data_IF_741726340816
#
_entry.id   IF_741726340816
#
_cell.length_a   1.000
_cell.length_b   1.000
_cell.length_c   1.000
_cell.angle_alpha   90.00
_cell.angle_beta   90.00
_cell.angle_gamma   90.00
#
_symmetry.space_group_name_H-M   'P 1'
#
loop_
_entity.id
_entity.type
_entity.pdbx_description
1 polymer ?
#
# COMPACT_ATOMS: atom_id res chain seq x y z
N UNK A 1 17.60 -9.78 -14.61
CA UNK A 1 17.79 -11.16 -13.78
C UNK A 1 16.55 -10.40 -12.67
N UNK A 2 14.89 -11.18 -12.90
CA UNK A 2 13.55 -10.48 -12.41
C UNK A 2 12.75 -12.03 -12.11
N UNK A 3 13.80 -13.28 -12.14
CA UNK A 3 12.56 -14.47 -12.14
C UNK A 3 11.96 -14.90 -10.74
N UNK A 4 12.77 -14.31 -9.73
CA UNK A 4 12.13 -14.97 -8.27
C UNK A 4 11.20 -14.14 -7.99
N UNK A 5 11.44 -12.79 -7.95
CA UNK A 5 10.02 -11.65 -7.30
C UNK A 5 9.03 -12.33 -8.08
N UNK A 6 8.74 -12.14 -9.21
CA UNK A 6 7.50 -12.63 -10.25
C UNK A 6 7.10 -13.54 -9.85
N UNK A 7 8.17 -14.35 -10.60
CA UNK A 7 7.04 -16.32 -9.63
C UNK A 7 6.54 -15.61 -8.49
N UNK A 8 7.26 -15.20 -7.40
CA UNK A 8 6.39 -15.58 -6.29
C UNK A 8 5.36 -14.22 -6.13
N UNK A 9 5.56 -13.53 -7.01
CA UNK A 9 3.91 -12.64 -6.69
C UNK A 9 2.62 -13.63 -7.44
N UNK A 10 3.13 -14.16 -8.53
CA UNK A 10 2.14 -15.13 -9.24
C UNK A 10 1.76 -16.42 -8.75
N UNK A 11 2.59 -16.96 -7.37
CA UNK A 11 1.69 -17.81 -5.86
C UNK A 11 1.13 -17.02 -5.31
N UNK A 12 1.46 -15.75 -4.65
CA UNK A 12 0.80 -14.69 -4.20
C UNK A 12 -0.54 -14.66 -4.75
N UNK A 13 -0.39 -14.61 -6.45
CA UNK A 13 -2.01 -13.96 -6.53
C UNK A 13 -3.16 -15.58 -6.74
N UNK A 14 -2.27 -16.80 -6.63
CA UNK A 14 -3.07 -17.83 -6.56
C UNK A 14 -3.99 -18.18 -5.20
N UNK A 15 -2.98 -17.27 -4.04
CA UNK A 15 -3.94 -17.45 -2.69
C UNK A 15 -5.01 -17.54 -2.65
N UNK A 16 -6.30 -17.10 -2.87
CA UNK A 16 -7.66 -16.65 -2.51
C UNK A 16 -7.84 -16.39 -1.07
N UNK A 17 -7.03 -17.14 -0.02
CA UNK A 17 -7.68 -16.99 1.73
C UNK A 17 -6.32 -16.22 2.10
N UNK A 18 -5.49 -15.46 0.89
CA UNK A 18 -4.26 -14.92 2.08
C UNK A 18 -4.73 -13.72 2.16
N UNK A 19 -5.02 -13.58 3.41
CA UNK A 19 -5.41 -12.26 4.51
C UNK A 19 -4.27 -11.16 4.97
N UNK A 20 -3.18 -11.96 4.98
CA UNK A 20 -1.52 -10.92 5.00
C UNK A 20 -0.85 -11.54 4.49
N UNK A 21 -0.01 -10.21 3.95
CA UNK A 21 1.35 -10.42 2.93
C UNK A 21 2.42 -9.47 4.14
N UNK A 22 3.31 -9.53 3.72
CA UNK A 22 4.39 -9.22 4.84
C UNK A 22 5.51 -9.29 3.55
N UNK A 23 5.94 -8.48 3.08
CA UNK A 23 6.90 -8.33 2.10
C UNK A 23 8.64 -7.77 2.44
N UNK A 24 9.33 -8.43 2.54
CA UNK A 24 10.28 -7.75 2.64
C UNK A 24 11.44 -7.98 1.62
N UNK A 25 11.31 -8.33 0.17
CA UNK A 25 11.44 -8.74 -0.75
C UNK A 25 10.90 -7.25 -1.87
N UNK A 26 12.14 -6.84 -2.92
CA UNK A 26 11.41 -5.84 -3.83
C UNK A 26 10.85 -6.52 -4.58
N UNK A 27 9.45 -6.28 -4.83
CA UNK A 27 8.40 -6.32 -6.02
C UNK A 27 8.98 -5.09 -6.61
N UNK A 28 8.19 -4.99 -7.78
CA UNK A 28 7.80 -4.20 -9.01
C UNK A 28 6.68 -3.95 -9.35
N UNK A 29 6.07 -3.04 -9.59
CA UNK A 29 4.85 -2.29 -9.84
C UNK A 29 4.02 -3.48 -10.51
N UNK A 30 4.27 -4.20 -11.57
CA UNK A 30 3.69 -5.82 -12.25
C UNK A 30 3.58 -6.30 -10.68
N UNK A 31 4.58 -6.74 -10.42
CA UNK A 31 4.24 -7.64 -9.17
C UNK A 31 3.19 -7.42 -8.21
N UNK A 32 2.97 -6.61 -7.86
CA UNK A 32 2.21 -5.25 -7.05
C UNK A 32 0.60 -5.57 -7.83
N UNK A 33 0.42 -5.51 -9.14
CA UNK A 33 -0.54 -5.74 -9.83
C UNK A 33 -1.29 -7.09 -10.23
N UNK A 34 -0.50 -7.93 -10.25
CA UNK A 34 -0.51 -9.35 -9.94
C UNK A 34 -0.61 -10.00 -8.98
N UNK A 35 -0.29 -9.61 -7.74
CA UNK A 35 -0.98 -9.76 -6.46
C UNK A 35 -2.23 -9.22 -6.22
N UNK A 36 -2.43 -7.85 -6.52
CA UNK A 36 -3.81 -6.85 -6.34
C UNK A 36 -4.61 -7.68 -7.31
N UNK A 37 -4.45 -8.24 -8.60
CA UNK A 37 -5.48 -8.78 -9.40
C UNK A 37 -6.11 -10.39 -8.95
N UNK A 38 -5.32 -11.01 -7.69
CA UNK A 38 -5.53 -12.20 -7.77
C UNK A 38 -5.93 -12.86 -6.05
N UNK A 39 -5.16 -12.03 -5.03
CA UNK A 39 -5.54 -12.04 -3.89
C UNK A 39 -6.28 -10.87 -2.93
N UNK A 40 -7.48 -11.15 -3.97
CA UNK A 40 -8.62 -10.46 -3.40
C UNK A 40 -8.97 -10.39 -1.72
N UNK A 41 -8.25 -11.90 -0.87
CA UNK A 41 -8.44 -11.17 0.18
C UNK A 41 -8.23 -11.01 1.40
N UNK A 42 -6.91 -9.84 0.38
CA UNK A 42 -6.16 -9.73 1.01
C UNK A 42 -6.73 -8.25 1.99
N UNK A 43 -6.47 -8.06 3.22
CA UNK A 43 -6.64 -7.21 4.34
C UNK A 43 -5.65 -6.17 5.06
N UNK A 44 -3.96 -7.24 5.30
CA UNK A 44 -3.18 -6.58 5.72
C UNK A 44 -1.82 -6.65 4.98
N UNK A 45 -1.19 -5.28 4.37
CA UNK A 45 0.00 -5.22 3.71
C UNK A 45 1.18 -4.76 4.61
N UNK A 46 2.04 -4.95 4.70
CA UNK A 46 3.22 -4.30 5.47
C UNK A 46 4.69 -4.58 4.50
N UNK A 47 5.37 -3.58 4.04
CA UNK A 47 6.10 -3.22 3.38
C UNK A 47 7.54 -3.15 4.38
N UNK A 48 8.42 -4.34 4.49
CA UNK A 48 9.43 -4.39 5.53
C UNK A 48 10.83 -4.23 4.79
N UNK A 49 10.92 -3.62 3.46
CA UNK A 49 12.59 -3.20 2.87
C UNK A 49 13.51 -2.47 3.33
N UNK A 50 14.15 -2.48 3.77
CA UNK A 50 15.07 -1.34 3.85
C UNK A 50 16.05 -0.95 2.21
N UNK A 51 15.79 0.31 1.89
CA UNK A 51 16.55 0.44 0.39
C UNK A 51 15.36 0.11 -0.78
N UNK A 52 14.27 -0.14 -0.18
CA UNK A 52 13.30 0.06 -1.38
C UNK A 52 12.82 1.35 -1.86
N UNK A 53 12.37 1.50 -2.72
CA UNK A 53 12.43 3.05 -3.44
C UNK A 53 10.34 2.58 -3.25
N UNK A 54 10.18 3.42 -2.61
CA UNK A 54 7.95 3.23 -2.65
C UNK A 54 7.89 4.91 -3.26
N UNK A 55 7.39 4.83 -4.41
CA UNK A 55 6.39 6.48 -4.42
C UNK A 55 5.34 6.16 -5.19
N UNK A 56 4.36 7.08 -5.39
CA UNK A 56 3.40 7.50 -5.15
C UNK A 56 2.52 6.42 -6.23
N UNK A 57 2.83 6.26 -7.44
CA UNK A 57 2.49 5.35 -8.37
C UNK A 57 2.52 3.75 -7.78
N UNK A 58 3.39 3.65 -7.35
CA UNK A 58 3.52 2.05 -6.36
C UNK A 58 2.69 1.78 -5.96
N UNK A 59 1.90 2.69 -5.14
CA UNK A 59 0.78 1.84 -4.63
C UNK A 59 -0.13 1.88 -4.65
N UNK A 60 -0.22 2.48 -6.24
CA UNK A 60 -1.86 2.42 -6.66
C UNK A 60 -2.36 1.14 -7.43
N UNK A 61 -1.85 0.12 -7.39
CA UNK A 61 -2.31 -1.23 -7.49
C UNK A 61 -2.89 -1.41 -6.73
N UNK A 62 -2.51 -1.49 -5.25
CA UNK A 62 -3.21 -2.17 -4.14
C UNK A 62 -4.45 -1.36 -3.37
N UNK A 63 -4.95 -0.50 -4.20
CA UNK A 63 -6.27 0.28 -4.17
C UNK A 63 -7.33 -0.63 -4.86
N UNK A 64 -6.74 -1.15 -5.70
CA UNK A 64 -7.99 -2.32 -6.24
C UNK A 64 -8.29 -3.69 -5.28
N UNK A 65 -7.20 -3.52 -4.14
CA UNK A 65 -7.88 -4.85 -2.97
C UNK A 65 -9.05 -4.61 -2.42
N UNK A 66 -10.14 -5.06 -2.49
CA UNK A 66 -11.15 -4.89 -2.08
C UNK A 66 -11.61 -4.98 -0.46
N UNK A 67 -10.63 -5.76 0.33
CA UNK A 67 -10.37 -6.00 1.54
C UNK A 67 -9.49 -5.37 2.58
N UNK A 68 -8.72 -4.28 1.74
CA UNK A 68 -7.66 -3.86 2.25
C UNK A 68 -7.84 -2.40 3.59
N UNK A 69 -7.01 -3.48 4.43
CA UNK A 69 -7.52 -2.37 6.18
C UNK A 69 -6.58 -1.81 6.74
N UNK A 70 -5.46 -2.53 5.93
CA UNK A 70 -4.06 -2.28 6.64
C UNK A 70 -3.24 -1.93 5.77
N UNK A 71 -2.54 -1.05 5.43
CA UNK A 71 -1.21 -0.68 4.96
C UNK A 71 0.00 -0.16 5.76
N UNK A 72 0.96 -0.60 5.67
CA UNK A 72 1.95 -0.57 6.84
C UNK A 72 3.45 -0.14 6.08
N UNK A 73 4.06 0.57 5.65
CA UNK A 73 5.23 1.20 5.03
C UNK A 73 6.36 1.33 6.07
N UNK A 74 7.23 0.27 6.37
CA UNK A 74 8.49 0.50 6.62
C UNK A 74 9.79 0.10 6.57
N UNK A 75 10.45 0.93 6.70
CA UNK A 75 11.61 1.39 6.00
C UNK A 75 12.49 1.56 4.61
N UNK A 76 11.22 2.14 4.31
CA UNK A 76 11.28 2.20 2.43
C UNK A 76 11.83 4.06 2.40
N UNK A 77 13.16 4.13 1.86
CA UNK A 77 13.52 5.12 1.31
C UNK A 77 13.05 5.44 -0.16
N UNK A 78 11.91 6.45 -0.14
CA UNK A 78 11.34 6.87 -0.82
C UNK A 78 10.21 8.12 -1.27
N UNK A 79 10.54 8.19 -2.64
CA UNK A 79 9.53 9.54 -3.20
C UNK A 79 7.69 9.35 -2.60
N UNK A 80 7.61 8.43 -1.68
CA UNK A 80 6.15 8.69 -1.29
C UNK A 80 5.68 10.19 -1.03
N UNK A 81 4.54 10.56 -1.70
CA UNK A 81 4.29 11.88 -1.44
C UNK A 81 2.70 11.89 -0.46
N UNK A 82 2.92 12.99 0.29
CA UNK A 82 1.41 13.02 0.84
C UNK A 82 0.57 13.26 -0.22
N UNK A 83 0.63 14.04 -1.43
CA UNK A 83 -0.68 13.87 -1.95
C UNK A 83 -0.71 12.65 -3.24
N UNK A 84 0.47 11.64 -3.16
CA UNK A 84 0.16 10.28 -3.77
C UNK A 84 -1.25 9.46 -2.86
N UNK A 85 -0.42 9.45 -1.72
CA UNK A 85 -1.31 8.73 -0.62
C UNK A 85 -2.65 9.49 -0.52
N UNK A 86 -3.15 10.81 -1.04
CA UNK A 86 -4.31 11.20 -1.01
C UNK A 86 -4.89 10.34 -2.47
N UNK A 87 -4.87 10.40 -3.23
CA UNK A 87 -5.18 9.97 -4.21
C UNK A 87 -5.18 8.75 -4.49
N UNK A 88 -4.16 7.42 -3.54
CA UNK A 88 -4.14 6.32 -3.42
C UNK A 88 -5.63 5.85 -2.57
N UNK A 89 -5.73 6.60 -1.57
CA UNK A 89 -7.33 6.65 0.03
C UNK A 89 -8.60 6.87 -1.01
N UNK A 90 -8.55 8.19 -2.58
CA UNK A 90 -9.11 8.08 -3.08
C UNK A 90 -9.70 7.50 -3.96
N UNK A 91 -8.65 6.77 -4.24
CA UNK A 91 -9.02 5.63 -5.25
C UNK A 91 -9.88 4.69 -4.83
N UNK A 92 -9.32 4.34 -3.21
CA UNK A 92 -9.94 2.77 -2.42
C UNK A 92 -11.76 3.59 -2.60
N UNK A 93 -11.62 4.81 -1.89
CA UNK A 93 -12.71 5.30 -1.46
C UNK A 93 -13.46 5.22 -3.06
N UNK A 94 -13.50 5.34 -4.15
CA UNK A 94 -13.87 5.48 -5.43
C UNK A 94 -14.70 3.80 -5.77
N UNK A 95 -13.69 2.83 -4.87
CA UNK A 95 -14.14 1.35 -5.44
C UNK A 95 -15.88 1.01 -4.85
N UNK A 96 -16.27 0.99 -5.48
CA UNK A 96 -18.20 0.60 -5.17
C UNK A 96 -18.20 -0.84 -4.17
N UNK A 97 -16.99 -1.87 -4.83
CA UNK A 97 -17.08 -3.33 -3.79
C UNK A 97 -16.27 -2.97 -2.72
N UNK A 98 -15.60 -1.54 -2.30
CA UNK A 98 -14.93 -1.96 -1.62
C UNK A 98 -14.98 -1.77 -0.11
N UNK A 99 -14.41 -2.39 0.40
CA UNK A 99 -14.42 -3.12 1.76
C UNK A 99 -13.22 -2.53 2.90
N UNK A 100 -13.55 -1.32 2.95
CA UNK A 100 -12.53 -0.54 3.95
C UNK A 100 -12.64 0.40 5.03
N UNK A 101 -13.84 -0.34 5.65
CA UNK A 101 -14.21 -0.09 6.75
C UNK A 101 -13.06 0.12 7.99
N UNK A 102 -12.75 0.87 8.99
CA UNK A 102 -11.31 0.56 9.72
C UNK A 102 -10.13 0.63 9.11
N UNK A 103 -10.06 1.74 7.67
CA UNK A 103 -8.42 1.18 7.15
C UNK A 103 -7.48 2.27 8.36
N UNK A 104 -6.06 1.79 7.99
CA UNK A 104 -5.04 2.28 8.85
C UNK A 104 -3.51 2.07 8.12
N UNK A 105 -3.36 3.56 7.70
CA UNK A 105 -1.97 3.46 7.30
C UNK A 105 -0.74 4.08 8.06
N UNK A 106 0.27 3.33 7.95
CA UNK A 106 1.25 3.77 8.79
C UNK A 106 2.33 3.67 7.94
N UNK A 107 3.33 4.93 7.94
CA UNK A 107 4.94 5.11 7.84
C UNK A 107 5.43 4.96 9.17
N UNK A 108 6.72 4.23 8.92
CA UNK A 108 8.17 4.52 9.81
C UNK A 108 8.55 5.84 10.01
N UNK A 109 9.09 6.79 11.29
CA UNK A 109 9.31 7.86 11.13
C UNK A 109 10.96 8.15 10.53
N UNK A 110 11.55 6.75 10.54
CA UNK A 110 13.05 6.69 10.12
C UNK A 110 13.53 7.93 8.61
N UNK A 111 13.16 8.26 8.40
CA UNK A 111 14.00 9.02 6.87
C UNK A 111 12.44 10.67 6.57
N UNK A 112 12.18 10.87 7.34
CA UNK A 112 11.42 12.46 7.48
C UNK A 112 12.46 13.03 6.89
N UNK A 113 13.81 13.02 6.85
CA UNK A 113 15.04 13.95 6.69
C UNK A 113 15.13 14.45 5.39
N UNK A 114 14.02 14.45 4.22
CA UNK A 114 13.82 15.58 3.01
C UNK A 114 12.20 15.53 3.22
N UNK A 115 11.60 16.58 3.30
CA UNK A 115 11.02 17.88 2.58
C UNK A 115 9.80 16.51 2.00
N UNK A 116 9.09 15.33 1.67
CA UNK A 116 8.06 15.15 1.31
C UNK A 116 6.69 14.46 2.04
N UNK A 117 6.89 14.99 3.27
CA UNK A 117 5.72 14.89 4.10
C UNK A 117 5.95 16.04 5.20
N UNK A 118 4.71 17.07 4.63
CA UNK A 118 4.35 18.45 5.71
C UNK A 118 3.69 17.62 6.75
N UNK A 119 3.88 18.30 7.95
CA UNK A 119 2.66 17.90 9.32
C UNK A 119 1.10 18.01 8.64
N UNK A 120 1.29 19.26 7.59
CA UNK A 120 -0.20 19.27 7.55
C UNK A 120 -1.01 18.33 6.37
N UNK A 121 -0.04 17.78 5.74
CA UNK A 121 -0.70 17.25 4.17
C UNK A 121 -0.73 15.42 4.89
N UNK A 122 -0.02 15.50 6.26
CA UNK A 122 -0.35 13.92 6.97
C UNK A 122 -1.80 14.46 7.60
N UNK A 123 -1.74 15.10 8.19
CA UNK A 123 -2.87 15.25 8.63
C UNK A 123 -3.99 15.35 7.93
N UNK A 124 -3.75 15.94 6.86
CA UNK A 124 -5.08 16.56 5.85
C UNK A 124 -5.56 14.98 5.29
N UNK A 125 -4.26 13.65 4.92
CA UNK A 125 -4.64 12.29 4.83
C UNK A 125 -5.37 11.58 5.87
N UNK A 126 -4.96 11.60 7.19
CA UNK A 126 -5.50 10.71 8.26
C UNK A 126 -6.92 11.41 8.23
N UNK A 127 -7.22 12.81 8.31
CA UNK A 127 -8.77 12.98 8.46
C UNK A 127 -9.69 12.64 7.39
N UNK A 128 -8.82 12.38 5.84
CA UNK A 128 -9.71 12.13 5.01
C UNK A 128 -9.79 10.06 4.89
N UNK A 129 -8.97 9.70 5.61
CA UNK A 129 -9.31 8.54 6.16
C UNK A 129 -10.33 8.28 7.03
N UNK A 130 -10.36 9.11 7.77
CA UNK A 130 -11.15 9.04 9.31
C UNK A 130 -12.91 9.25 8.28
N UNK A 131 -13.09 10.34 7.76
CA UNK A 131 -13.75 10.16 6.75
C UNK A 131 -14.08 8.97 6.18
N UNK A 132 -13.69 8.82 5.41
CA UNK A 132 -13.78 7.63 4.47
C UNK A 132 -13.89 6.64 4.44
N UNK A 133 -13.34 6.36 5.69
CA UNK A 133 -13.20 4.90 5.69
C UNK A 133 -13.60 4.73 7.70
N UNK A 134 -13.47 5.39 8.98
CA UNK A 134 -14.10 5.51 10.08
C UNK A 134 -12.82 4.69 10.60
N UNK A 135 -11.44 5.27 9.84
CA UNK A 135 -10.09 5.04 10.65
C UNK A 135 -9.28 5.60 11.49
#
# INVERSE_FOLDING_TARGET
ANSTASEIAKVISQLPELRILSIDKQFSLEDLEEISEGALKLETIILNRRGWEVYDAYLMPLAKLPRLKRLDIKMCPGDLTGAGLLEFVKKMEKDPNGQHDGFRFTIAKLWLSGIWFTKDKVNEVKDYIKRAFNG
#
